data_IF_285143946113
#
_entry.id   IF_285143946113
#
_cell.length_a   1.000
_cell.length_b   1.000
_cell.length_c   1.000
_cell.angle_alpha   90.00
_cell.angle_beta   90.00
_cell.angle_gamma   90.00
#
_symmetry.space_group_name_H-M   'P 1'
#
loop_
_entity.id
_entity.type
_entity.pdbx_description
1 polymer ?
#
# COMPACT_ATOMS: atom_id res chain seq x y z
N UNK A 1 -0.66 -20.50 32.39
CA UNK A 1 -2.13 -20.45 31.37
C UNK A 1 -1.97 -18.64 31.41
N UNK A 2 -1.46 -18.20 30.58
CA UNK A 2 -2.04 -16.89 30.39
C UNK A 2 -3.07 -16.62 29.74
N UNK A 3 -3.93 -16.51 31.01
CA UNK A 3 -5.41 -15.73 30.26
C UNK A 3 -5.47 -13.98 29.41
N UNK A 4 -5.37 -14.01 28.08
CA UNK A 4 -5.43 -13.23 27.12
C UNK A 4 -6.21 -12.35 27.56
N UNK A 5 -6.70 -11.41 29.16
CA UNK A 5 -7.63 -10.73 28.55
C UNK A 5 -7.91 -9.86 27.77
N UNK A 6 -8.53 -9.18 27.50
CA UNK A 6 -9.57 -7.75 26.99
C UNK A 6 -8.00 -7.08 26.21
N UNK A 7 -8.30 -7.06 25.27
CA UNK A 7 -7.66 -5.82 24.59
C UNK A 7 -7.76 -4.51 25.32
N UNK A 8 -7.22 -3.87 26.52
CA UNK A 8 -7.27 -2.30 26.95
C UNK A 8 -7.29 -1.99 25.95
N UNK A 9 -8.40 -0.82 25.74
CA UNK A 9 -7.85 0.79 25.51
C UNK A 9 -6.52 1.75 26.03
N UNK A 10 -5.66 1.44 24.58
CA UNK A 10 -4.38 2.18 24.47
C UNK A 10 -4.62 3.26 25.59
N UNK A 11 -3.63 3.58 25.82
CA UNK A 11 -3.40 5.04 27.43
C UNK A 11 -2.76 6.28 26.18
N UNK A 12 -2.92 7.20 26.33
CA UNK A 12 -2.81 8.53 25.20
C UNK A 12 -1.51 8.89 25.62
N UNK A 13 -0.89 8.65 27.03
CA UNK A 13 0.20 8.53 27.36
C UNK A 13 1.13 7.41 26.50
N UNK A 14 0.60 6.17 26.80
CA UNK A 14 1.58 5.36 26.04
C UNK A 14 1.91 5.52 24.44
N UNK A 15 0.43 5.65 23.67
CA UNK A 15 0.49 6.12 22.51
C UNK A 15 1.65 7.49 21.89
N UNK A 16 1.54 8.34 22.85
CA UNK A 16 2.56 9.41 22.37
C UNK A 16 3.88 9.04 23.19
N UNK A 17 4.29 8.23 23.80
CA UNK A 17 5.52 7.94 24.19
C UNK A 17 6.19 6.53 23.24
N UNK A 18 5.62 5.94 22.48
CA UNK A 18 5.81 4.76 21.35
C UNK A 18 6.22 5.80 20.19
N UNK A 19 4.83 6.91 19.88
CA UNK A 19 5.07 8.18 18.95
C UNK A 19 6.68 8.90 18.88
N UNK A 20 7.07 8.93 20.73
CA UNK A 20 8.52 9.70 20.38
C UNK A 20 9.43 8.64 20.00
N UNK A 21 8.96 7.51 20.66
CA UNK A 21 10.17 6.54 20.11
C UNK A 21 10.79 6.33 18.90
N UNK A 22 9.49 5.96 18.06
CA UNK A 22 9.49 6.18 16.71
C UNK A 22 10.11 7.54 16.13
N UNK A 23 9.94 8.72 16.59
CA UNK A 23 10.35 9.69 16.37
C UNK A 23 11.91 10.05 16.33
N UNK A 24 12.58 9.12 17.44
CA UNK A 24 13.61 9.40 18.05
C UNK A 24 15.05 8.27 17.38
N UNK A 25 14.27 6.79 16.61
CA UNK A 25 14.64 5.88 16.93
C UNK A 25 15.94 5.80 15.34
N UNK A 26 15.58 7.09 15.23
CA UNK A 26 16.86 7.67 13.33
C UNK A 26 17.21 9.14 13.75
N UNK A 27 18.24 9.16 12.83
CA UNK A 27 18.61 10.33 12.63
C UNK A 27 18.04 10.89 10.96
N UNK A 28 17.13 9.99 10.36
CA UNK A 28 16.61 10.21 9.30
C UNK A 28 14.81 10.37 9.51
N UNK A 29 14.85 10.77 11.11
CA UNK A 29 13.19 11.06 10.98
C UNK A 29 12.41 11.99 9.98
N UNK A 30 13.35 12.53 9.85
CA UNK A 30 12.14 13.18 8.52
C UNK A 30 12.10 12.68 7.31
N UNK A 31 12.10 10.95 7.16
CA UNK A 31 12.13 10.17 6.24
C UNK A 31 10.56 9.08 6.78
N UNK A 32 10.13 9.10 8.15
CA UNK A 32 9.07 8.65 8.62
C UNK A 32 8.00 9.38 8.48
N UNK A 33 6.73 9.03 8.08
CA UNK A 33 6.05 9.12 7.65
C UNK A 33 4.52 8.33 8.16
N UNK A 34 3.77 8.55 9.41
CA UNK A 34 2.40 8.15 9.93
C UNK A 34 1.40 8.58 9.48
N UNK A 35 0.76 7.50 9.25
CA UNK A 35 -0.38 7.56 8.22
C UNK A 35 -1.74 6.95 9.19
N UNK A 36 -3.19 6.74 8.65
CA UNK A 36 -3.87 6.30 8.83
C UNK A 36 -5.10 6.79 10.16
N UNK A 37 -5.61 5.82 10.86
CA UNK A 37 -6.11 6.85 11.83
C UNK A 37 -5.37 7.46 13.10
N UNK A 38 -3.75 6.97 13.12
CA UNK A 38 -2.67 8.14 13.93
C UNK A 38 -2.64 9.10 13.41
N UNK A 39 -2.53 9.15 12.03
CA UNK A 39 -2.94 10.68 11.81
C UNK A 39 -3.87 11.74 11.79
N UNK A 40 -5.03 10.91 11.94
CA UNK A 40 -6.30 11.81 11.82
C UNK A 40 -6.40 12.44 13.49
N UNK A 41 -6.16 11.39 14.25
CA UNK A 41 -5.75 11.77 15.67
C UNK A 41 -4.96 12.68 16.06
N UNK A 42 -3.90 12.91 15.72
CA UNK A 42 -2.77 14.18 15.73
C UNK A 42 -3.34 15.50 14.79
N UNK A 43 -4.19 15.04 14.06
CA UNK A 43 -5.31 16.38 13.78
C UNK A 43 -6.11 16.62 14.34
N UNK A 44 -6.76 15.94 15.63
CA UNK A 44 -8.02 15.88 15.73
C UNK A 44 -9.37 15.91 15.04
N UNK A 45 -9.18 15.16 14.19
CA UNK A 45 -10.32 14.80 13.76
C UNK A 45 -10.83 13.81 13.91
N UNK A 46 -10.24 12.32 14.47
CA UNK A 46 -10.95 11.58 15.18
C UNK A 46 -10.76 11.80 16.57
N UNK A 47 -12.00 11.50 17.84
CA UNK A 47 -11.44 11.42 19.12
C UNK A 47 -10.83 9.73 19.66
N UNK A 48 -11.35 9.19 18.46
CA UNK A 48 -11.20 7.38 19.51
C UNK A 48 -9.57 7.55 19.14
N UNK A 49 -9.19 6.78 20.63
CA UNK A 49 -7.77 6.66 20.29
C UNK A 49 -7.56 5.25 19.09
N UNK A 50 -6.35 6.18 18.35
CA UNK A 50 -6.06 4.77 17.34
C UNK A 50 -5.71 3.28 17.77
N UNK A 51 -6.01 2.04 16.85
CA UNK A 51 -5.60 1.20 17.48
C UNK A 51 -4.33 0.67 17.35
N UNK A 52 -3.60 1.08 16.40
CA UNK A 52 -2.70 0.42 15.25
C UNK A 52 -1.69 2.13 14.71
N UNK A 53 -0.60 1.68 14.85
CA UNK A 53 0.58 2.96 14.42
C UNK A 53 0.74 2.35 13.05
N UNK A 54 0.31 2.93 12.03
CA UNK A 54 0.40 2.98 10.37
C UNK A 54 1.97 3.88 9.84
N UNK A 55 2.94 2.97 10.00
CA UNK A 55 4.28 3.97 9.31
C UNK A 55 4.34 3.65 7.55
N UNK A 56 4.71 4.73 7.20
CA UNK A 56 5.46 4.92 5.72
C UNK A 56 6.19 5.61 5.73
N UNK A 57 7.21 6.04 4.87
CA UNK A 57 8.15 6.33 4.18
C UNK A 57 8.00 7.34 3.43
N UNK A 58 9.06 8.39 2.79
CA UNK A 58 9.31 9.71 1.82
C UNK A 58 9.41 8.74 0.80
N UNK A 59 9.39 9.05 -0.34
CA UNK A 59 9.74 8.69 -1.23
C UNK A 59 11.11 8.81 -2.23
N UNK A 60 11.78 9.20 -1.44
CA UNK A 60 13.35 9.66 -2.07
C UNK A 60 13.88 8.72 -1.24
N UNK A 61 13.51 7.59 -0.89
CA UNK A 61 14.47 6.05 -0.40
C UNK A 61 13.98 5.03 -1.08
N UNK A 62 15.09 4.70 -1.01
CA UNK A 62 15.26 2.99 -1.35
C UNK A 62 14.47 2.31 -0.58
N UNK A 63 13.69 0.92 -1.06
CA UNK A 63 13.36 -0.12 -0.37
C UNK A 63 14.27 -0.95 0.69
N UNK A 64 15.67 -0.79 0.49
CA UNK A 64 16.31 -1.18 1.56
C UNK A 64 16.63 -0.14 2.24
N UNK A 65 16.86 0.96 2.09
CA UNK A 65 16.67 1.77 2.87
C UNK A 65 15.37 2.14 3.85
N UNK A 66 14.15 1.71 3.37
CA UNK A 66 13.07 1.39 4.34
C UNK A 66 12.85 0.43 4.92
N UNK A 67 13.23 -0.88 4.62
CA UNK A 67 13.79 -1.59 5.47
C UNK A 67 14.71 -1.56 6.81
N UNK A 68 16.05 -0.88 6.16
CA UNK A 68 17.11 -0.66 7.16
C UNK A 68 16.13 0.48 8.58
N UNK A 69 15.26 1.61 7.80
CA UNK A 69 14.85 2.36 8.74
C UNK A 69 13.44 1.54 9.96
N UNK A 70 13.02 0.30 9.28
CA UNK A 70 12.01 -0.34 9.94
C UNK A 70 12.61 -1.11 11.12
N UNK A 71 13.74 -1.96 10.86
CA UNK A 71 14.61 -2.38 11.67
C UNK A 71 15.12 -1.41 12.92
N UNK A 72 15.68 -0.39 12.78
CA UNK A 72 15.69 0.81 13.32
C UNK A 72 14.99 1.06 14.49
N UNK A 73 13.70 1.73 13.84
CA UNK A 73 12.67 1.58 14.86
C UNK A 73 12.39 0.48 15.72
N UNK A 74 12.09 -1.07 15.02
CA UNK A 74 11.05 -1.37 15.90
C UNK A 74 12.43 -2.51 16.98
N UNK A 75 13.69 -2.77 16.78
CA UNK A 75 14.98 -2.63 17.99
C UNK A 75 14.13 -1.60 19.25
N UNK A 76 13.63 -0.96 19.00
CA UNK A 76 13.08 0.12 20.64
C UNK A 76 11.99 -0.92 21.35
N UNK A 77 11.70 -1.42 20.62
CA UNK A 77 10.15 -1.65 21.48
C UNK A 77 10.50 -3.56 21.71
N UNK A 78 9.48 -4.40 22.84
CA UNK A 78 9.92 -5.48 22.92
C UNK A 78 8.26 -6.02 21.93
N UNK A 79 9.10 -7.02 21.20
CA UNK A 79 8.47 -7.72 19.72
C UNK A 79 7.80 -9.05 20.53
N UNK A 80 6.61 -8.97 20.48
CA UNK A 80 5.64 -10.02 21.24
C UNK A 80 5.48 -11.23 20.54
N UNK A 81 4.95 -10.67 18.77
CA UNK A 81 4.88 -11.57 17.76
C UNK A 81 5.11 -10.52 16.28
N UNK A 82 5.40 -11.27 15.15
CA UNK A 82 5.76 -10.87 13.88
C UNK A 82 4.15 -11.35 13.12
N UNK A 83 3.38 -10.68 12.72
CA UNK A 83 2.43 -10.87 12.27
C UNK A 83 2.51 -10.92 10.66
N UNK A 84 2.96 -10.14 10.31
CA UNK A 84 4.18 -10.10 8.66
C UNK A 84 5.79 -9.68 8.99
N UNK A 85 6.54 -10.16 8.24
CA UNK A 85 8.23 -10.03 8.47
C UNK A 85 8.58 -10.10 7.07
N UNK A 86 8.39 -9.18 5.56
CA UNK A 86 8.93 -9.61 4.68
C UNK A 86 9.36 -8.02 4.29
N UNK A 87 10.02 -8.53 3.02
CA UNK A 87 10.64 -6.74 2.40
C UNK A 87 9.52 -5.96 1.97
N UNK A 88 8.14 -5.94 1.76
CA UNK A 88 7.38 -5.21 1.59
C UNK A 88 6.24 -5.18 2.24
N UNK A 89 5.82 -6.05 3.21
CA UNK A 89 5.16 -5.66 4.08
C UNK A 89 5.47 -6.26 5.84
N UNK A 90 5.72 -5.25 6.86
CA UNK A 90 6.26 -5.28 7.97
C UNK A 90 5.06 -4.62 8.93
N UNK A 91 4.84 -6.01 9.58
CA UNK A 91 3.60 -6.21 10.99
C UNK A 91 3.83 -6.74 12.48
N UNK A 92 3.66 -6.00 13.00
CA UNK A 92 4.31 -6.35 14.92
C UNK A 92 3.38 -6.03 15.88
N UNK A 93 3.05 -6.92 16.76
CA UNK A 93 2.63 -6.21 18.02
C UNK A 93 4.15 -6.20 19.06
N UNK A 94 3.72 -5.26 19.34
CA UNK A 94 4.76 -4.95 21.07
C UNK A 94 4.20 -4.67 22.11
N UNK A 95 4.78 -5.19 23.24
CA UNK A 95 4.33 -4.75 24.41
C UNK A 95 5.29 -3.39 24.55
N UNK A 96 4.66 -2.27 25.32
CA UNK A 96 4.63 -1.43 25.85
C UNK A 96 4.21 -0.69 26.63
N UNK A 97 4.63 -0.94 28.18
CA UNK A 97 4.43 -0.54 28.87
C UNK A 97 3.01 -1.37 29.75
N UNK A 98 3.40 -2.59 29.48
CA UNK A 98 2.21 -3.55 29.82
C UNK A 98 0.77 -3.42 28.98
N UNK A 99 1.21 -2.66 28.15
CA UNK A 99 -0.06 -2.38 26.59
C UNK A 99 0.25 -2.80 25.83
N UNK A 100 -0.06 -3.31 24.64
CA UNK A 100 0.38 -3.82 23.31
C UNK A 100 -0.53 -3.07 22.21
N UNK A 101 0.46 -2.84 21.37
CA UNK A 101 0.66 -1.82 20.25
C UNK A 101 0.51 -2.43 19.43
N UNK A 102 -0.05 -2.62 18.09
CA UNK A 102 0.31 -2.85 16.80
C UNK A 102 0.54 -1.75 15.94
N UNK A 103 2.18 -2.11 15.53
CA UNK A 103 2.66 -1.29 14.29
C UNK A 103 3.17 -2.08 12.90
N UNK A 104 2.52 -1.16 11.76
CA UNK A 104 2.31 -1.27 10.53
C UNK A 104 2.67 -1.07 9.71
N UNK A 105 3.72 -1.67 8.77
CA UNK A 105 4.36 -0.75 7.49
C UNK A 105 3.93 -1.38 6.33
N UNK A 106 3.78 -0.74 5.05
CA UNK A 106 3.60 -1.01 3.73
C UNK A 106 5.07 -1.10 3.34
N UNK A 107 6.07 -1.51 3.42
CA UNK A 107 7.64 -0.59 3.26
C UNK A 107 7.53 -0.03 2.24
N UNK A 108 6.40 -1.38 0.95
CA UNK A 108 7.32 -0.79 -0.51
C UNK A 108 6.37 0.66 -0.83
N UNK A 109 5.55 0.94 0.18
CA UNK A 109 4.69 1.76 -0.19
C UNK A 109 4.86 3.15 0.18
N UNK A 110 5.35 4.34 -0.81
CA UNK A 110 5.86 5.74 -0.48
C UNK A 110 4.76 6.36 -0.59
N UNK A 111 4.66 7.62 0.43
CA UNK A 111 3.73 9.03 0.35
C UNK A 111 4.61 10.10 -0.41
N UNK A 112 3.66 10.70 -1.75
CA UNK A 112 4.14 12.13 -1.88
C UNK A 112 4.44 13.12 -1.38
N UNK A 113 5.46 14.11 -1.08
CA UNK A 113 6.16 15.52 -0.15
C UNK A 113 4.26 16.07 -0.38
N UNK A 114 3.93 16.25 -1.26
CA UNK A 114 2.13 16.79 -1.26
C UNK A 114 1.20 16.37 -0.49
N UNK A 115 1.27 14.94 0.41
CA UNK A 115 0.29 14.65 0.77
C UNK A 115 1.17 14.50 2.04
N UNK A 116 2.03 15.51 2.45
CA UNK A 116 3.00 15.10 3.98
C UNK A 116 2.61 16.51 4.56
N UNK A 117 2.31 16.44 5.77
CA UNK A 117 2.19 17.49 6.60
C UNK A 117 3.13 17.33 8.31
N UNK A 118 3.54 18.40 8.76
CA UNK A 118 4.15 17.79 10.12
C UNK A 118 2.86 18.41 11.20
N UNK A 119 2.63 17.49 12.25
CA UNK A 119 2.00 17.86 13.03
C UNK A 119 2.68 18.70 14.26
N UNK A 120 1.47 20.02 14.39
CA UNK A 120 2.67 20.94 15.28
C UNK A 120 2.75 21.14 16.41
N UNK A 121 2.36 20.14 17.03
CA UNK A 121 2.81 19.65 18.49
C UNK A 121 3.66 18.22 18.75
N UNK A 122 3.17 17.56 17.77
CA UNK A 122 4.69 16.44 18.08
C UNK A 122 6.22 16.47 17.15
N UNK A 123 6.06 17.68 15.79
CA UNK A 123 6.85 17.49 14.92
C UNK A 123 7.19 16.57 14.25
N UNK A 124 6.11 15.47 14.30
CA UNK A 124 5.90 14.56 13.32
C UNK A 124 5.55 14.63 12.42
N UNK A 125 6.01 13.61 10.52
CA UNK A 125 5.26 13.92 9.33
C UNK A 125 4.25 13.19 9.64
N UNK A 126 3.41 12.98 9.23
CA UNK A 126 2.24 12.55 8.96
C UNK A 126 1.06 12.95 7.72
N UNK A 127 0.53 12.39 7.54
CA UNK A 127 -0.43 12.28 5.87
C UNK A 127 -1.49 12.98 5.96
N UNK A 128 -1.60 14.14 5.32
CA UNK A 128 -3.15 15.17 5.39
C UNK A 128 -3.85 14.27 5.01
N UNK A 129 -4.86 15.09 5.68
CA UNK A 129 -6.72 14.89 5.90
C UNK A 129 -7.09 14.43 4.37
N UNK A 130 -6.83 14.56 3.03
CA UNK A 130 -7.38 14.19 2.06
C UNK A 130 -6.47 13.17 1.29
N UNK A 131 -5.12 12.71 2.01
CA UNK A 131 -4.94 11.34 1.77
C UNK A 131 -5.35 10.26 2.53
N UNK A 132 -5.85 10.84 4.04
CA UNK A 132 -6.42 9.77 4.68
C UNK A 132 -7.77 9.46 4.16
N UNK A 133 -8.35 10.48 3.82
CA UNK A 133 -9.53 10.14 3.37
C UNK A 133 -9.36 9.08 2.02
N UNK A 134 -9.00 9.48 0.70
CA UNK A 134 -8.29 8.36 -0.40
C UNK A 134 -8.17 6.74 0.04
N UNK A 135 -7.21 6.93 1.30
CA UNK A 135 -6.35 5.85 1.66
C UNK A 135 -7.73 5.15 2.07
N UNK A 136 -8.39 5.52 2.77
CA UNK A 136 -9.74 4.65 3.47
C UNK A 136 -10.67 4.47 2.26
N UNK A 137 -10.85 5.15 1.16
CA UNK A 137 -11.62 4.91 0.30
C UNK A 137 -11.04 3.47 -0.27
N UNK A 138 -9.83 3.58 -0.50
CA UNK A 138 -8.82 2.45 -1.34
C UNK A 138 -8.92 1.34 -0.28
N UNK A 139 -8.92 0.94 0.95
CA UNK A 139 -9.21 0.38 1.74
C UNK A 139 -10.73 -0.25 1.81
N UNK A 140 -11.91 0.50 1.83
CA UNK A 140 -12.74 0.15 1.81
C UNK A 140 -13.12 -1.21 0.02
N UNK A 141 -12.93 -0.40 -0.69
CA UNK A 141 -12.66 -1.24 -1.74
C UNK A 141 -12.02 -2.42 -2.07
N UNK A 142 -11.12 -2.21 -1.02
CA UNK A 142 -9.83 -3.74 -0.89
C UNK A 142 -10.84 -4.75 -0.06
N UNK A 143 -11.34 -4.51 1.20
CA UNK A 143 -12.04 -5.12 2.36
C UNK A 143 -13.56 -6.12 1.82
N UNK A 144 -13.87 -4.76 0.40
CA UNK A 144 -15.52 -5.40 -0.06
C UNK A 144 -15.32 -7.00 -1.33
N UNK A 145 -13.94 -6.68 -1.85
CA UNK A 145 -13.47 -7.73 -2.68
C UNK A 145 -12.86 -8.69 -1.86
N UNK A 146 -12.55 -8.96 -1.00
CA UNK A 146 -11.32 -9.77 -0.67
C UNK A 146 -12.21 -11.02 0.47
N UNK A 147 -13.36 -10.65 1.08
CA UNK A 147 -13.48 -11.46 2.40
C UNK A 147 -15.62 -11.59 2.25
N UNK A 148 -15.64 -12.82 3.01
CA UNK A 148 -16.78 -12.78 3.68
C UNK A 148 -17.15 -11.60 4.60
N UNK A 149 -17.94 -10.94 4.68
CA UNK A 149 -18.25 -9.91 5.19
C UNK A 149 -18.58 -10.44 6.76
N UNK A 150 -17.38 -10.62 7.87
CA UNK A 150 -17.56 -11.34 8.83
C UNK A 150 -17.60 -9.87 10.10
N UNK A 151 -18.19 -9.78 11.03
CA UNK A 151 -18.40 -9.11 12.66
C UNK A 151 -17.15 -8.35 12.72
N UNK A 152 -15.33 -9.06 12.38
CA UNK A 152 -14.63 -7.57 12.63
C UNK A 152 -14.37 -6.98 11.57
N UNK A 153 -15.14 -7.34 10.70
CA UNK A 153 -15.09 -6.20 8.51
C UNK A 153 -15.95 -5.47 9.11
N UNK A 154 -17.25 -5.67 9.43
CA UNK A 154 -18.13 -5.01 10.07
C UNK A 154 -17.85 -3.96 10.82
N UNK A 155 -17.33 -3.83 12.07
CA UNK A 155 -16.88 -2.94 12.97
C UNK A 155 -15.72 -1.95 12.19
N UNK A 156 -14.55 -2.59 11.42
CA UNK A 156 -13.56 -1.87 10.94
C UNK A 156 -14.45 -1.02 9.33
N UNK A 157 -15.32 -1.42 8.87
CA UNK A 157 -16.12 -0.53 7.56
C UNK A 157 -16.54 0.39 8.60
N UNK A 158 -17.33 0.35 9.39
CA UNK A 158 -18.12 1.63 10.09
C UNK A 158 -17.22 2.58 10.56
N UNK A 159 -15.99 1.85 11.54
CA UNK A 159 -15.41 3.28 11.36
C UNK A 159 -14.47 3.81 11.02
N UNK A 160 -14.18 3.09 9.54
CA UNK A 160 -13.73 3.40 8.59
C UNK A 160 -14.83 4.67 7.58
N UNK A 161 -15.99 4.28 7.45
CA UNK A 161 -17.03 5.36 7.51
C UNK A 161 -17.40 6.33 8.32
N UNK A 162 -17.17 6.37 9.60
CA UNK A 162 -17.07 7.55 10.33
C UNK A 162 -16.16 8.27 10.29
N UNK A 163 -14.90 7.62 9.90
CA UNK A 163 -13.57 8.61 10.15
C UNK A 163 -13.59 9.73 8.01
N UNK A 164 -14.73 8.52 7.52
CA UNK A 164 -14.91 9.74 6.38
C UNK A 164 -15.78 10.58 6.12
N UNK A 165 -16.74 10.37 6.82
CA UNK A 165 -17.64 11.29 7.42
C UNK A 165 -17.12 12.25 8.36
N UNK A 166 -16.17 11.98 9.00
CA UNK A 166 -15.90 13.33 10.31
C UNK A 166 -14.84 13.88 9.87
N UNK A 167 -13.26 13.56 8.41
CA UNK A 167 -12.96 14.27 7.30
C UNK A 167 -13.75 15.56 6.57
N UNK A 168 -14.66 14.18 6.19
CA UNK A 168 -15.90 15.80 5.21
C UNK A 168 -16.92 16.61 6.32
N UNK A 169 -16.94 16.62 7.24
CA UNK A 169 -17.17 17.33 8.13
C UNK A 169 -16.81 18.59 8.23
N UNK A 170 -15.19 18.26 8.87
CA UNK A 170 -14.28 19.43 8.74
C UNK A 170 -13.69 19.81 7.82
N UNK A 171 -13.39 19.35 7.19
CA UNK A 171 -12.88 20.01 5.47
C UNK A 171 -13.69 19.61 4.44
N UNK A 172 -13.79 20.74 3.42
CA UNK A 172 -13.91 21.30 1.99
C UNK A 172 -13.13 20.15 1.07
N UNK A 173 -14.10 19.01 0.87
CA UNK A 173 -12.81 18.17 -0.26
C UNK A 173 -13.37 18.47 -1.29
N UNK A 174 -12.26 19.01 -2.48
CA UNK A 174 -11.93 19.23 -3.85
C UNK A 174 -11.71 17.82 -4.59
N UNK A 175 -12.83 17.64 -5.16
CA UNK A 175 -13.10 16.10 -5.94
C UNK A 175 -11.61 16.16 -7.22
N UNK A 176 -11.35 17.54 -7.96
CA UNK A 176 -9.77 17.30 -8.20
C UNK A 176 -8.72 17.15 -7.65
N UNK A 177 -8.62 16.96 -6.07
CA UNK A 177 -7.58 17.18 -5.51
C UNK A 177 -7.73 15.03 -5.15
N UNK A 178 -8.42 14.87 -4.38
CA UNK A 178 -9.14 13.63 -4.19
C UNK A 178 -8.36 12.53 -5.07
N UNK A 179 -9.43 13.06 -6.51
CA UNK A 179 -9.20 12.83 -7.82
C UNK A 179 -7.59 12.10 -8.09
N UNK A 180 -6.41 13.21 -8.09
CA UNK A 180 -5.02 13.21 -8.24
C UNK A 180 -4.73 12.07 -7.08
N UNK A 181 -4.76 11.87 -5.93
CA UNK A 181 -4.82 11.71 -4.67
C UNK A 181 -4.83 9.99 -4.94
N UNK A 182 -6.28 9.50 -5.33
CA UNK A 182 -6.27 8.87 -5.16
C UNK A 182 -5.66 7.72 -6.72
N UNK A 183 -4.93 8.24 -7.66
CA UNK A 183 -4.23 8.21 -8.83
C UNK A 183 -2.89 7.69 -7.99
N UNK A 184 -2.04 8.76 -7.12
CA UNK A 184 -1.11 8.61 -6.25
C UNK A 184 -0.58 7.32 -5.60
N UNK A 185 -2.33 6.81 -5.26
CA UNK A 185 -2.23 5.74 -3.82
C UNK A 185 -2.24 5.03 -4.98
N UNK A 186 -2.84 4.29 -5.52
CA UNK A 186 -3.29 3.08 -6.64
C UNK A 186 -1.89 2.86 -7.30
N UNK A 187 -1.04 3.72 -7.82
CA UNK A 187 0.80 3.75 -8.43
C UNK A 187 1.70 3.77 -7.53
N UNK A 188 1.46 4.21 -6.18
CA UNK A 188 2.71 3.47 -5.09
C UNK A 188 1.90 2.24 -4.41
N UNK A 189 0.93 1.54 -5.00
CA UNK A 189 0.42 0.32 -4.10
C UNK A 189 0.33 -0.78 -5.27
N UNK A 190 0.49 -0.61 -6.63
CA UNK A 190 1.06 -1.71 -7.71
C UNK A 190 1.96 -2.39 -7.18
N UNK A 191 3.56 -1.94 -6.63
CA UNK A 191 4.68 -2.88 -6.42
C UNK A 191 4.28 -3.76 -5.52
N UNK A 192 3.35 -3.45 -4.69
CA UNK A 192 2.91 -4.78 -3.22
C UNK A 192 1.44 -5.84 -3.95
N UNK A 193 0.96 -5.51 -4.63
CA UNK A 193 0.01 -5.81 -5.36
C UNK A 193 0.11 -6.65 -6.55
N UNK A 194 1.02 -6.19 -7.46
CA UNK A 194 1.25 -7.16 -8.78
C UNK A 194 1.55 -8.41 -8.68
N UNK A 195 2.56 -8.50 -7.31
CA UNK A 195 2.46 -9.87 -7.41
C UNK A 195 1.60 -11.16 -6.67
N UNK A 196 0.82 -10.66 -5.46
CA UNK A 196 -0.10 -11.33 -4.57
C UNK A 196 -1.42 -11.37 -5.35
N UNK A 197 -1.54 -10.62 -5.94
CA UNK A 197 -2.98 -10.44 -6.17
C UNK A 197 -3.43 -11.04 -7.91
N UNK A 198 -4.46 -11.81 -7.79
CA UNK A 198 -4.75 -12.38 -9.21
C UNK A 198 -5.16 -11.19 -10.17
N UNK A 199 -6.08 -10.66 -9.54
CA UNK A 199 -6.84 -9.27 -10.08
C UNK A 199 -6.75 -8.42 -9.35
N UNK A 200 -6.87 -7.10 -9.69
CA UNK A 200 -6.81 -5.92 -8.71
C UNK A 200 -8.54 -5.34 -8.39
N UNK A 201 -8.48 -4.77 -7.31
CA UNK A 201 -9.37 -3.99 -6.63
C UNK A 201 -10.13 -2.99 -6.88
N UNK A 202 -9.50 -2.11 -8.22
CA UNK A 202 -10.01 -0.83 -8.38
C UNK A 202 -11.00 -0.77 -8.97
N UNK A 203 -12.05 -1.13 -9.67
CA UNK A 203 -12.93 -1.09 -9.97
C UNK A 203 -14.18 -1.16 -8.55
N UNK A 204 -13.86 -1.59 -7.72
CA UNK A 204 -14.98 -1.27 -6.51
C UNK A 204 -14.44 -0.32 -5.76
N UNK A 205 -13.63 0.42 -6.33
CA UNK A 205 -13.64 1.96 -5.96
C UNK A 205 -14.89 3.23 -7.02
N UNK A 206 -14.78 2.49 -8.05
CA UNK A 206 -15.76 3.14 -9.11
C UNK A 206 -17.31 2.51 -8.59
N UNK A 207 -17.55 1.46 -8.10
CA UNK A 207 -18.66 0.73 -7.88
C UNK A 207 -18.77 0.63 -5.78
N UNK A 208 -18.13 1.70 -5.21
CA UNK A 208 -18.52 1.55 -3.46
C UNK A 208 -19.27 1.81 -2.93
N UNK A 209 -19.88 2.80 -3.23
CA UNK A 209 -21.50 3.12 -3.20
C UNK A 209 -21.87 2.33 -2.98
N UNK A 210 -22.09 1.81 -4.12
CA UNK A 210 -23.53 0.46 -4.30
C UNK A 210 -23.32 -0.45 -3.46
N UNK A 211 -22.01 -1.05 -3.56
CA UNK A 211 -21.32 -2.42 -3.02
C UNK A 211 -21.72 -2.22 -1.37
N UNK A 212 -21.46 -0.73 -1.04
CA UNK A 212 -21.49 -0.32 0.78
C UNK A 212 -23.26 -0.54 0.94
N UNK A 213 -24.38 0.01 0.07
CA UNK A 213 -25.63 0.27 0.18
C UNK A 213 -26.23 -1.11 0.45
N UNK A 214 -25.89 -1.78 -0.98
CA UNK A 214 -26.36 -3.38 -0.84
C UNK A 214 -26.08 -3.89 0.49
N UNK A 215 -24.86 -4.03 1.01
CA UNK A 215 -24.59 -4.35 2.53
C UNK A 215 -25.04 -4.24 3.69
N UNK A 216 -25.68 -3.28 3.53
CA UNK A 216 -26.63 -2.65 4.22
C UNK A 216 -25.78 -1.34 5.15
N UNK A 217 -24.76 -0.99 4.61
CA UNK A 217 -24.05 -0.09 5.04
C UNK A 217 -24.70 1.71 5.18
N UNK A 218 -24.39 2.51 5.88
CA UNK A 218 -25.17 3.71 5.74
C UNK A 218 -23.58 4.57 5.59
N UNK A 219 -24.01 5.07 4.60
CA UNK A 219 -23.27 6.34 3.93
C UNK A 219 -23.52 7.64 3.99
N UNK A 220 -23.07 8.76 4.65
CA UNK A 220 -23.27 10.07 4.81
C UNK A 220 -23.33 10.63 3.69
N UNK A 221 -24.11 11.45 3.31
CA UNK A 221 -24.58 13.02 1.98
C UNK A 221 -23.04 13.05 1.05
N UNK A 222 -22.27 13.84 2.04
CA UNK A 222 -21.43 14.41 1.38
C UNK A 222 -20.28 12.96 1.16
N UNK A 223 -19.98 12.32 1.81
CA UNK A 223 -19.43 10.87 1.09
C UNK A 223 -20.01 10.29 -0.02
N UNK A 224 -21.36 9.71 -0.31
CA UNK A 224 -22.13 9.95 -1.24
C UNK A 224 -21.78 10.63 -2.13
N UNK A 225 -21.75 11.96 -2.15
CA UNK A 225 -21.38 13.01 -3.27
C UNK A 225 -19.75 12.56 -3.82
N UNK A 226 -19.09 12.53 -3.40
CA UNK A 226 -17.86 11.92 -3.60
C UNK A 226 -17.63 10.63 -4.56
N UNK A 227 -18.44 9.74 -3.96
CA UNK A 227 -18.65 8.08 -4.38
C UNK A 227 -19.05 8.36 -6.04
N UNK A 228 -19.90 8.89 -5.59
CA UNK A 228 -20.75 9.60 -7.33
C UNK A 228 -19.79 9.88 -8.24
N UNK A 229 -19.29 11.10 -7.68
CA UNK A 229 -18.41 11.84 -8.93
C UNK A 229 -17.17 10.77 -9.25
N UNK A 230 -16.43 9.84 -8.31
CA UNK A 230 -15.62 8.57 -8.75
C UNK A 230 -16.14 8.01 -9.49
N UNK A 231 -17.32 7.71 -9.24
CA UNK A 231 -18.18 6.42 -10.19
C UNK A 231 -18.27 6.87 -11.54
N UNK A 232 -18.80 8.56 -11.65
CA UNK A 232 -19.11 9.00 -13.17
C UNK A 232 -17.56 9.50 -13.84
N UNK A 233 -16.51 9.79 -13.51
CA UNK A 233 -14.90 10.03 -13.92
C UNK A 233 -14.58 8.73 -14.77
N UNK A 234 -13.91 9.30 -16.17
CA UNK A 234 -13.89 8.60 -16.67
C UNK A 234 -12.25 8.68 -17.22
N UNK A 235 -11.46 9.37 -16.43
CA UNK A 235 -10.03 9.09 -16.35
C UNK A 235 -10.06 7.48 -15.48
N UNK A 236 -10.49 7.84 -14.09
CA UNK A 236 -10.66 6.58 -13.22
C UNK A 236 -10.82 5.57 -13.87
N UNK A 237 -11.99 5.17 -14.90
CA UNK A 237 -12.44 4.12 -15.31
C UNK A 237 -11.63 3.71 -16.42
N UNK A 238 -10.61 4.92 -17.51
CA UNK A 238 -9.35 4.38 -17.97
C UNK A 238 -8.61 4.12 -17.31
N UNK A 239 -8.27 4.27 -16.38
CA UNK A 239 -7.03 3.73 -15.17
C UNK A 239 -7.45 2.73 -14.74
N UNK A 240 -8.77 2.03 -14.63
CA UNK A 240 -9.08 0.82 -14.26
C UNK A 240 -8.49 -0.34 -15.02
N UNK A 241 -9.19 0.01 -16.51
CA UNK A 241 -9.03 -0.87 -18.07
C UNK A 241 -7.34 -0.82 -18.03
N UNK A 242 -6.61 0.16 -18.05
CA UNK A 242 -5.01 -0.41 -17.92
C UNK A 242 -4.29 -1.04 -17.14
N UNK A 243 -4.70 -0.81 -15.80
CA UNK A 243 -4.96 -1.52 -14.22
C UNK A 243 -4.86 -3.26 -14.79
N UNK A 244 -6.61 -3.55 -15.10
CA UNK A 244 -6.46 -4.83 -16.28
C UNK A 244 -5.39 -5.30 -16.81
N UNK A 245 -5.05 -4.61 -18.23
CA UNK A 245 -4.06 -4.84 -18.77
C UNK A 245 -3.11 -5.56 -18.13
N UNK A 246 -1.98 -4.43 -17.39
CA UNK A 246 -1.43 -4.57 -16.42
C UNK A 246 -1.19 -6.44 -15.43
N UNK A 247 -2.43 -6.54 -15.46
CA UNK A 247 -2.94 -7.36 -14.14
C UNK A 247 -3.28 -8.92 -15.24
N UNK A 248 -3.41 -8.37 -16.73
CA UNK A 248 -3.59 -10.04 -17.21
C UNK A 248 -1.77 -10.10 -17.88
N UNK A 249 -0.85 -8.82 -18.29
CA UNK A 249 0.60 -9.12 -18.88
C UNK A 249 0.97 -9.88 -18.04
N UNK A 250 0.97 -9.24 -16.71
CA UNK A 250 1.78 -9.82 -15.30
C UNK A 250 1.26 -11.76 -14.84
N UNK A 251 0.26 -11.48 -15.20
CA UNK A 251 -0.56 -12.99 -14.99
C UNK A 251 -0.16 -13.95 -16.22
N UNK A 252 0.29 -13.84 -17.09
CA UNK A 252 0.61 -14.55 -18.50
C UNK A 252 2.34 -14.78 -17.91
N UNK A 253 3.43 -13.24 -17.68
CA UNK A 253 4.33 -13.53 -17.33
C UNK A 253 4.86 -14.23 -16.31
N UNK A 254 3.50 -14.34 -15.42
CA UNK A 254 3.81 -15.09 -14.25
C UNK A 254 3.91 -16.97 -14.65
N UNK A 255 2.63 -16.77 -15.51
CA UNK A 255 2.32 -18.38 -15.41
C UNK A 255 3.44 -18.96 -16.67
N UNK A 256 3.62 -18.47 -17.39
CA UNK A 256 4.51 -18.80 -18.34
C UNK A 256 6.08 -19.04 -17.40
N UNK A 257 6.48 -18.52 -16.81
CA UNK A 257 7.82 -18.61 -15.56
C UNK A 257 7.21 -20.09 -14.89
N UNK A 258 6.33 -20.10 -14.16
CA UNK A 258 5.57 -21.84 -13.66
C UNK A 258 5.20 -22.64 -14.57
N UNK A 259 4.21 -22.50 -15.73
CA UNK A 259 4.02 -23.95 -16.39
C UNK A 259 5.46 -24.87 -16.95
N UNK A 260 6.50 -24.26 -17.23
CA UNK A 260 7.64 -24.96 -17.52
C UNK A 260 8.22 -25.15 -16.07
N UNK A 261 7.82 -25.10 -15.13
CA UNK A 261 8.68 -26.07 -13.78
C UNK A 261 8.00 -27.12 -13.48
N UNK A 262 7.01 -27.61 -14.01
CA UNK A 262 6.84 -28.75 -14.40
C UNK A 262 8.06 -29.66 -14.95
N UNK A 263 8.65 -29.27 -15.42
CA UNK A 263 9.90 -29.97 -16.26
C UNK A 263 11.57 -29.43 -15.08
N UNK A 264 11.86 -28.57 -14.63
CA UNK A 264 13.17 -28.76 -13.87
C UNK A 264 12.68 -27.64 -13.05
N UNK A 265 13.83 -28.60 -11.75
CA UNK A 265 13.68 -27.85 -9.65
C UNK A 265 14.80 -26.47 -10.09
N UNK A 266 14.14 -25.43 -9.02
CA UNK A 266 14.68 -24.41 -8.56
C UNK A 266 15.04 -23.05 -9.28
N UNK A 267 14.07 -22.41 -9.57
CA UNK A 267 14.11 -20.84 -9.81
C UNK A 267 14.32 -20.40 -8.29
N UNK A 268 15.27 -19.87 -7.82
CA UNK A 268 15.91 -19.00 -6.75
C UNK A 268 14.91 -17.58 -6.67
N UNK A 269 13.76 -17.09 -5.83
CA UNK A 269 13.55 -16.21 -6.26
C UNK A 269 14.22 -15.25 -4.85
N UNK A 270 15.32 -14.60 -5.98
CA UNK A 270 16.14 -13.44 -4.56
C UNK A 270 15.24 -12.26 -4.62
N UNK A 271 14.24 -11.84 -3.40
CA UNK A 271 14.23 -10.66 -2.50
C UNK A 271 13.31 -9.45 -3.43
N UNK A 272 12.62 -9.31 -2.93
CA UNK A 272 11.60 -8.04 -3.30
C UNK A 272 10.15 -8.12 -3.66
N UNK A 273 10.04 -9.86 -4.64
CA UNK A 273 8.54 -10.33 -4.81
C UNK A 273 8.58 -9.86 -6.18
N UNK A 274 8.62 -8.54 -6.79
CA UNK A 274 8.62 -8.22 -7.87
C UNK A 274 10.07 -8.39 -8.72
N UNK A 275 10.99 -9.21 -8.12
CA UNK A 275 12.44 -9.49 -8.87
C UNK A 275 12.73 -11.03 -8.81
N UNK A 276 12.97 -11.15 -10.35
CA UNK A 276 12.90 -12.86 -10.95
C UNK A 276 14.52 -12.88 -11.37
N UNK A 277 15.09 -13.95 -10.72
CA UNK A 277 16.49 -14.20 -11.51
C UNK A 277 15.76 -15.62 -12.18
N UNK A 278 16.41 -15.73 -13.27
CA UNK A 278 15.67 -16.19 -14.37
C UNK A 278 17.38 -17.13 -14.90
N UNK A 279 17.51 -18.20 -15.56
CA UNK A 279 18.92 -18.85 -15.96
C UNK A 279 19.38 -18.20 -17.29
N UNK A 280 20.01 -17.44 -17.59
CA UNK A 280 20.41 -17.33 -18.78
C UNK A 280 20.11 -18.07 -20.37
N UNK A 281 18.85 -18.30 -20.52
CA UNK A 281 19.00 -19.54 -21.80
C UNK A 281 17.93 -18.83 -22.51
N UNK A 282 17.48 -19.18 -23.84
CA UNK A 282 16.79 -19.02 -24.83
C UNK A 282 15.52 -18.74 -24.22
N UNK A 283 14.98 -19.61 -22.95
CA UNK A 283 13.30 -19.54 -22.59
C UNK A 283 12.98 -18.07 -21.97
N UNK A 284 13.87 -18.08 -21.03
CA UNK A 284 13.80 -16.87 -20.13
C UNK A 284 14.46 -15.43 -21.18
N UNK A 285 14.95 -15.09 -22.15
CA UNK A 285 15.16 -14.67 -22.94
C UNK A 285 13.60 -14.33 -23.86
N UNK A 286 12.74 -15.58 -24.20
CA UNK A 286 11.48 -15.50 -24.92
C UNK A 286 10.87 -14.72 -23.89
N UNK A 287 10.49 -15.44 -22.66
CA UNK A 287 9.39 -14.98 -21.80
C UNK A 287 9.65 -13.37 -21.35
N UNK A 288 10.75 -12.78 -21.20
CA UNK A 288 11.00 -11.76 -20.93
C UNK A 288 10.72 -10.46 -22.13
N UNK A 289 11.20 -10.91 -23.38
CA UNK A 289 10.78 -10.19 -24.88
C UNK A 289 9.25 -9.90 -24.98
N UNK A 290 8.58 -11.28 -24.87
CA UNK A 290 6.90 -11.41 -25.30
C UNK A 290 6.47 -10.25 -23.47
N UNK A 291 6.79 -10.22 -22.40
CA UNK A 291 6.43 -9.36 -21.39
C UNK A 291 6.56 -7.70 -22.07
N UNK A 292 7.69 -7.72 -22.35
CA UNK A 292 8.42 -6.09 -23.03
C UNK A 292 7.13 -5.88 -23.92
N UNK A 293 6.92 -6.72 -25.08
CA UNK A 293 6.76 -6.97 -26.32
C UNK A 293 4.64 -6.30 -25.93
N UNK A 294 4.31 -7.30 -25.10
CA UNK A 294 3.02 -6.96 -24.36
C UNK A 294 2.69 -5.46 -24.24
N UNK A 295 3.47 -5.17 -23.29
CA UNK A 295 3.74 -3.44 -22.74
C UNK A 295 4.12 -2.47 -23.84
N UNK A 296 4.32 -3.27 -25.06
CA UNK A 296 4.42 -2.20 -26.17
C UNK A 296 5.66 -1.19 -26.04
N UNK A 297 6.76 -1.98 -24.95
CA UNK A 297 7.73 -1.44 -25.42
C UNK A 297 9.08 -2.02 -26.27
N UNK A 298 9.54 -1.19 -27.49
CA UNK A 298 10.68 -1.68 -27.77
C UNK A 298 11.68 -2.18 -27.78
N UNK A 299 11.87 -3.62 -28.40
CA UNK A 299 13.18 -4.25 -27.99
C UNK A 299 14.58 -3.52 -27.63
N UNK A 300 14.77 -2.73 -28.75
CA UNK A 300 16.07 -1.92 -28.40
C UNK A 300 15.82 -0.45 -27.81
N UNK A 301 15.21 0.02 -26.46
CA UNK A 301 15.15 0.37 -25.36
C UNK A 301 15.61 -0.75 -24.34
N UNK A 302 15.88 -1.90 -24.36
CA UNK A 302 15.82 -2.92 -23.62
C UNK A 302 17.42 -2.49 -22.91
N UNK A 303 18.70 -1.53 -23.81
CA UNK A 303 19.83 -1.76 -23.41
C UNK A 303 20.08 -1.16 -21.86
N UNK A 304 20.79 -1.92 -20.95
CA UNK A 304 21.73 -1.15 -19.72
C UNK A 304 21.81 0.10 -18.83
N UNK A 305 20.63 1.40 -19.27
CA UNK A 305 20.51 2.16 -18.62
C UNK A 305 19.57 2.69 -17.99
N UNK A 306 18.55 1.20 -17.72
CA UNK A 306 17.15 0.94 -17.05
C UNK A 306 17.29 0.65 -16.35
N UNK A 307 18.34 -0.14 -15.93
CA UNK A 307 18.45 -1.27 -14.70
C UNK A 307 17.21 -2.01 -14.09
N UNK A 308 16.78 -2.30 -15.24
CA UNK A 308 15.23 -3.30 -15.44
C UNK A 308 15.61 -4.81 -15.64
N UNK A 309 16.88 -5.06 -16.00
CA UNK A 309 17.48 -6.25 -16.58
C UNK A 309 19.03 -6.18 -16.75
N UNK A 310 19.48 -6.93 -15.70
CA UNK A 310 21.25 -7.46 -15.82
C UNK A 310 21.39 -8.76 -16.23
N UNK A 311 21.76 -8.34 -17.29
CA UNK A 311 22.47 -9.86 -17.86
C UNK A 311 24.17 -10.20 -17.04
N UNK A 312 23.90 -11.29 -16.11
CA UNK A 312 25.27 -11.97 -15.60
C UNK A 312 25.11 -13.16 -16.53
N UNK A 313 26.58 -13.58 -16.52
CA UNK A 313 26.90 -15.06 -17.26
C UNK A 313 26.26 -16.37 -17.25
N UNK A 314 25.71 -16.43 -16.23
CA UNK A 314 24.91 -17.42 -15.46
C UNK A 314 23.07 -16.91 -15.64
N UNK A 315 22.99 -15.93 -15.17
CA UNK A 315 21.33 -15.73 -14.74
C UNK A 315 20.83 -13.77 -15.53
N UNK A 316 19.79 -13.80 -15.38
CA UNK A 316 19.08 -12.68 -16.17
C UNK A 316 18.36 -12.28 -14.95
N UNK A 317 18.26 -11.09 -14.58
CA UNK A 317 18.15 -10.72 -12.94
C UNK A 317 16.77 -9.40 -13.87
N UNK A 318 15.29 -9.43 -13.87
CA UNK A 318 14.32 -8.44 -14.30
C UNK A 318 13.57 -8.55 -13.31
N UNK A 319 13.24 -6.74 -12.86
CA UNK A 319 12.10 -6.23 -11.92
C UNK A 319 10.62 -5.88 -13.10
N UNK A 320 9.58 -7.20 -12.49
CA UNK A 320 8.50 -6.54 -13.35
C UNK A 320 7.98 -5.49 -12.79
N UNK A 321 8.07 -4.90 -11.21
CA UNK A 321 6.64 -3.64 -11.55
C UNK A 321 7.36 -2.12 -11.79
N UNK A 322 8.38 -1.75 -11.80
CA UNK A 322 9.10 -1.04 -12.74
C UNK A 322 8.44 -0.72 -14.41
N UNK A 323 8.79 -1.16 -15.22
CA UNK A 323 8.32 -1.73 -15.96
C UNK A 323 6.08 -1.78 -16.34
N UNK A 324 6.08 -1.96 -15.68
CA UNK A 324 4.03 -1.99 -15.35
C UNK A 324 3.69 -0.69 -14.70
N UNK A 325 5.20 -0.34 -13.76
CA UNK A 325 4.82 1.43 -13.29
C UNK A 325 4.75 2.45 -14.68
N UNK A 326 5.45 2.16 -15.13
CA UNK A 326 5.85 3.18 -16.93
C UNK A 326 4.89 3.04 -17.46
N UNK A 327 4.11 1.52 -17.93
CA UNK A 327 3.30 1.75 -18.51
C UNK A 327 1.86 2.56 -18.47
N UNK A 328 1.38 2.61 -16.94
CA UNK A 328 0.42 2.69 -16.96
C UNK A 328 0.87 4.09 -16.64
N UNK A 329 1.85 4.90 -16.55
CA UNK A 329 2.17 6.73 -16.08
C UNK A 329 1.97 6.94 -18.01
N UNK A 330 2.59 6.06 -18.67
CA UNK A 330 2.42 6.35 -20.29
C UNK A 330 0.98 6.37 -20.97
N UNK A 331 0.12 5.95 -20.02
CA UNK A 331 -1.16 5.70 -20.70
C UNK A 331 -2.29 6.41 -20.19
N UNK A 332 -2.42 6.33 -18.69
CA UNK A 332 -2.99 7.51 -18.12
C UNK A 332 -2.61 8.95 -18.87
N UNK A 333 -1.72 9.44 -19.06
CA UNK A 333 -1.25 11.15 -19.52
C UNK A 333 -1.93 11.03 -21.12
#
# INVERSE_FOLDING_TARGET
>A
MLDFKKERELTLESFYKVLAIIKNATTKSGSIVLQGSSSLYLQNIIKRNPNDIDILFTGDLSLEERNNLWYEIIQNFDIIKYEAENELIKTCLISFNSEIFKIDSIVSKTVNKSSIIRDPNSNLQITNYEYCYVAKLAYLAYVLTNREINAKSINKINSTLSDLSDIGDHFSLKFETIKKIIIEIILANIPCEVIPLKEHYYWNLLELKNTLQINGFFIKSKVAEILNKIKQDDLLKSMCKIIDDVFKIKNYFIYELFFERRFNKKFLFSNYGTTFKLPNCQFSKTIIENFYEMLSFNNHKLNKKNNWLTNENSEIIIDIAKPLIEYIKKNIN
#
